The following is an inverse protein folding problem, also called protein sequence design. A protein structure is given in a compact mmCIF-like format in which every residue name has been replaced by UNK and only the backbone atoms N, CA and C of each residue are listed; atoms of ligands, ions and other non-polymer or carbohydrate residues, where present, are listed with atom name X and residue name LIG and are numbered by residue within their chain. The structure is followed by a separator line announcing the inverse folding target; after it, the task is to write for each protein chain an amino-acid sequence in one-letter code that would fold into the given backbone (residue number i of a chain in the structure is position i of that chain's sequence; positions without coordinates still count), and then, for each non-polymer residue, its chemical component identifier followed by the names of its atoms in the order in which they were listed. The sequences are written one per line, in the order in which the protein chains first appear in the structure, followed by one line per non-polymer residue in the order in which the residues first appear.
data_IF_800791456744
#
_entry.id   IF_800791456744
#
_cell.length_a   1.000
_cell.length_b   1.000
_cell.length_c   1.000
_cell.angle_alpha   90.00
_cell.angle_beta   90.00
_cell.angle_gamma   90.00
#
_symmetry.space_group_name_H-M   'P 1'
#
loop_
_entity.id
_entity.type
_entity.pdbx_description
1 polymer ?
#
# COMPACT_ATOMS: atom_id res chain seq x y z
N UNK A 1 9.70 -19.96 -34.35
CA UNK A 1 9.71 -18.73 -33.58
C UNK A 1 8.74 -19.95 -32.33
N UNK A 2 9.08 -19.75 -31.26
CA UNK A 2 8.71 -20.62 -29.88
C UNK A 2 7.54 -18.83 -30.00
N UNK A 3 6.01 -18.97 -29.73
CA UNK A 3 5.28 -18.14 -29.15
C UNK A 3 5.61 -17.69 -27.67
N UNK A 4 6.03 -16.86 -27.31
CA UNK A 4 6.58 -16.40 -25.86
C UNK A 4 5.71 -15.79 -25.52
N UNK A 5 3.91 -16.10 -25.63
CA UNK A 5 3.05 -15.80 -25.20
C UNK A 5 2.90 -16.18 -23.27
N UNK A 6 3.09 -15.21 -22.68
CA UNK A 6 2.72 -15.18 -20.74
C UNK A 6 1.78 -16.27 -20.57
N UNK A 7 1.84 -16.92 -19.75
CA UNK A 7 0.48 -17.94 -19.39
C UNK A 7 0.08 -17.05 -18.10
N UNK A 8 -1.34 -17.49 -18.65
CA UNK A 8 -1.93 -17.21 -17.59
C UNK A 8 -1.57 -16.67 -15.60
N UNK A 9 -0.63 -17.51 -15.33
CA UNK A 9 -0.04 -17.00 -14.27
C UNK A 9 0.76 -16.12 -14.27
N UNK A 10 1.80 -16.17 -15.04
CA UNK A 10 2.01 -14.76 -15.34
C UNK A 10 1.76 -13.62 -15.50
N UNK A 11 0.82 -13.53 -16.32
CA UNK A 11 -0.49 -12.24 -16.45
C UNK A 11 -1.04 -11.95 -15.64
N UNK A 12 -1.59 -12.97 -14.35
CA UNK A 12 -1.89 -12.95 -13.55
C UNK A 12 -1.15 -12.42 -12.17
N UNK A 13 0.27 -12.22 -11.88
CA UNK A 13 1.08 -11.81 -11.12
C UNK A 13 1.68 -10.75 -11.49
N UNK A 14 1.83 -10.34 -13.18
CA UNK A 14 2.05 -9.20 -13.60
C UNK A 14 0.96 -7.80 -12.89
N UNK A 15 -0.33 -8.51 -12.96
CA UNK A 15 -1.41 -7.34 -12.91
C UNK A 15 -1.26 -7.09 -10.82
N UNK A 16 -1.59 -7.91 -10.66
CA UNK A 16 -1.14 -8.02 -9.10
C UNK A 16 0.30 -7.43 -8.48
N UNK A 17 1.06 -7.67 -9.29
CA UNK A 17 2.53 -6.16 -8.81
C UNK A 17 2.15 -4.69 -9.21
N UNK A 18 1.21 -4.81 -10.46
CA UNK A 18 1.37 -3.83 -11.32
C UNK A 18 0.08 -3.23 -10.07
N UNK A 19 -1.02 -3.54 -9.81
CA UNK A 19 -1.81 -3.40 -9.07
C UNK A 19 -1.32 -2.76 -7.13
N UNK A 20 -0.55 -3.44 -7.00
CA UNK A 20 0.16 -3.33 -5.20
C UNK A 20 0.83 -1.68 -5.73
N UNK A 21 1.66 -1.54 -6.80
CA UNK A 21 2.24 -0.14 -7.04
C UNK A 21 1.53 1.05 -6.87
N UNK A 22 -0.06 0.34 -7.72
CA UNK A 22 -0.75 1.54 -7.81
C UNK A 22 -1.51 2.15 -6.73
N UNK A 23 -1.58 1.00 -6.13
CA UNK A 23 -2.08 1.12 -4.24
C UNK A 23 -1.59 2.14 -3.55
N UNK A 24 -0.35 1.21 -3.54
CA UNK A 24 0.88 1.72 -2.69
C UNK A 24 1.26 3.86 -3.40
N UNK A 25 1.44 3.65 -4.46
CA UNK A 25 1.60 5.32 -4.56
C UNK A 25 0.32 6.04 -4.52
N UNK A 26 -1.16 5.25 -4.43
CA UNK A 26 -2.33 6.45 -4.17
C UNK A 26 -1.93 6.69 -2.76
N UNK A 27 -1.37 5.56 -1.79
CA UNK A 27 -1.76 6.23 -0.26
C UNK A 27 -0.35 7.24 -0.26
N UNK A 28 0.67 7.08 -0.77
CA UNK A 28 2.02 8.00 -0.63
C UNK A 28 1.42 9.18 -0.97
N UNK A 29 0.64 9.64 -2.25
CA UNK A 29 0.23 10.84 -2.39
C UNK A 29 -1.03 11.44 -1.58
N UNK A 30 -2.00 10.55 -1.10
CA UNK A 30 -2.90 10.88 -0.06
C UNK A 30 -2.08 11.48 1.58
N UNK A 31 -0.91 10.51 1.48
CA UNK A 31 0.32 11.02 2.38
C UNK A 31 0.42 12.50 2.99
N UNK A 32 1.01 12.33 1.07
CA UNK A 32 1.87 13.63 1.00
C UNK A 32 1.04 14.92 1.21
N UNK A 33 -0.61 14.73 0.66
CA UNK A 33 -1.92 15.71 0.53
C UNK A 33 -2.12 15.77 2.14
N UNK A 34 -2.17 15.12 2.46
CA UNK A 34 -2.45 15.08 4.53
C UNK A 34 -1.50 15.93 5.42
N UNK A 35 0.08 16.04 4.39
CA UNK A 35 1.10 16.58 5.80
C UNK A 35 0.87 17.93 5.29
N UNK A 36 0.54 18.41 4.07
CA UNK A 36 0.05 19.79 3.53
C UNK A 36 -0.80 20.35 3.57
N UNK A 37 -2.01 19.53 4.24
CA UNK A 37 -3.33 20.20 4.59
C UNK A 37 -3.44 20.31 5.82
N UNK A 38 -4.79 20.98 6.13
CA UNK A 38 -5.43 21.37 7.68
C UNK A 38 -6.76 20.79 7.67
N UNK A 39 -7.17 20.49 8.70
CA UNK A 39 -8.47 20.44 9.14
C UNK A 39 -8.81 19.34 8.36
N UNK A 40 -10.53 19.05 7.47
CA UNK A 40 -11.34 18.03 6.77
C UNK A 40 -10.53 17.68 5.49
N UNK A 41 -9.54 18.53 5.31
CA UNK A 41 -9.36 17.79 4.05
C UNK A 41 -8.10 17.18 4.66
N UNK A 42 -7.73 17.23 5.65
CA UNK A 42 -6.01 16.32 5.84
C UNK A 42 -6.82 15.23 6.54
N UNK A 43 -8.01 15.23 7.18
CA UNK A 43 -8.37 14.15 7.80
C UNK A 43 -9.08 13.59 6.28
N UNK A 44 -9.55 13.78 5.40
CA UNK A 44 -10.14 13.01 4.12
C UNK A 44 -8.81 12.27 2.85
N UNK A 45 -7.81 12.90 3.27
CA UNK A 45 -6.62 12.57 2.44
C UNK A 45 -6.06 11.20 3.64
N UNK A 46 -6.18 11.21 5.02
CA UNK A 46 -5.50 9.99 5.99
C UNK A 46 -6.55 9.28 5.40
N UNK A 47 -8.01 9.17 5.66
CA UNK A 47 -9.10 8.11 5.20
C UNK A 47 -8.44 7.42 3.68
N UNK A 48 -8.49 8.40 2.73
CA UNK A 48 -7.90 7.82 1.51
C UNK A 48 -6.38 6.57 1.46
N UNK A 49 -5.63 6.91 2.36
CA UNK A 49 -4.41 7.12 2.97
C UNK A 49 -4.79 5.06 3.24
N UNK A 50 -4.85 5.43 4.53
CA UNK A 50 -5.48 3.90 5.39
C UNK A 50 -6.43 3.24 4.40
N UNK A 51 -7.35 3.49 3.86
CA UNK A 51 -8.31 2.83 2.52
C UNK A 51 -6.98 1.91 1.93
N UNK A 52 -6.63 2.52 0.96
CA UNK A 52 -5.39 2.23 0.16
C UNK A 52 -4.76 1.15 0.79
N UNK A 53 -4.00 1.24 1.92
CA UNK A 53 -3.18 0.50 2.86
C UNK A 53 -3.99 -0.79 3.17
N UNK A 54 -4.82 -0.83 3.83
CA UNK A 54 -6.26 -1.41 4.06
C UNK A 54 -6.55 -2.91 3.00
N UNK A 55 -6.37 -1.55 1.96
CA UNK A 55 -6.71 -2.68 0.73
C UNK A 55 -5.73 -3.42 0.21
N UNK A 56 -4.50 -2.70 0.20
CA UNK A 56 -3.33 -3.71 0.07
C UNK A 56 -2.47 -4.88 0.70
N UNK A 57 -3.00 -4.72 2.08
CA UNK A 57 -2.69 -5.61 3.33
C UNK A 57 -3.67 -6.97 2.78
N UNK A 58 -4.95 -6.41 2.83
CA UNK A 58 -6.18 -7.40 2.68
C UNK A 58 -6.17 -8.57 1.34
N UNK A 59 -5.90 -7.62 0.24
CA UNK A 59 -6.23 -8.22 -1.00
C UNK A 59 -4.76 -8.94 -1.93
N UNK A 60 -4.14 -8.38 -1.16
CA UNK A 60 -2.57 -8.22 -1.91
C UNK A 60 -1.47 -8.92 -0.93
N UNK A 61 -1.33 -9.97 0.31
CA UNK A 61 -0.94 -9.80 1.10
C UNK A 61 0.27 -10.39 0.75
N UNK A 62 0.95 -10.84 -0.48
CA UNK A 62 1.84 -11.58 -1.08
C UNK A 62 3.01 -10.50 -1.47
N UNK A 63 2.18 -9.57 -1.74
CA UNK A 63 3.03 -8.13 -2.27
C UNK A 63 3.44 -7.20 -1.35
N UNK A 64 3.27 -7.49 0.59
CA UNK A 64 3.36 -6.69 1.01
C UNK A 64 4.17 -6.75 2.16
N UNK A 65 5.03 -6.28 3.20
CA UNK A 65 5.32 -6.84 4.75
C UNK A 65 4.49 -5.26 5.11
N UNK A 66 4.49 -5.96 6.73
CA UNK A 66 3.61 -5.26 7.91
C UNK A 66 4.59 -5.78 8.93
N UNK A 67 5.37 -4.64 9.31
CA UNK A 67 6.11 -4.39 10.47
C UNK A 67 5.40 -3.43 11.43
N UNK A 68 5.69 -4.07 12.84
CA UNK A 68 5.38 -3.03 14.04
C UNK A 68 6.17 -2.11 13.99
N UNK A 69 5.78 -0.65 13.83
CA UNK A 69 6.68 0.21 14.37
C UNK A 69 7.30 0.43 16.19
N UNK A 70 8.13 0.18 16.23
CA UNK A 70 9.23 0.64 17.31
C UNK A 70 8.63 1.40 18.27
N UNK A 71 8.60 3.36 18.02
CA UNK A 71 7.99 4.59 18.46
C UNK A 71 6.68 4.24 18.73
N UNK A 72 5.71 4.13 17.87
CA UNK A 72 4.43 3.92 17.85
C UNK A 72 3.89 2.55 18.25
N UNK A 73 3.76 1.80 19.07
CA UNK A 73 3.13 1.06 19.14
C UNK A 73 1.72 0.50 19.11
N UNK A 74 0.78 1.48 18.53
CA UNK A 74 -0.57 1.54 18.08
C UNK A 74 -0.67 1.47 16.19
N UNK A 75 0.53 1.59 15.71
CA UNK A 75 0.95 1.86 14.15
C UNK A 75 1.50 0.12 13.54
N UNK A 76 1.58 0.24 12.34
CA UNK A 76 2.41 -0.44 11.94
C UNK A 76 2.87 0.08 10.50
N UNK A 77 4.24 -0.46 10.27
CA UNK A 77 4.46 0.14 9.04
C UNK A 77 4.18 -1.06 7.54
N UNK A 78 3.37 -0.59 6.47
CA UNK A 78 2.98 -1.25 5.58
C UNK A 78 3.88 -0.68 4.34
N UNK A 79 4.77 -1.89 4.24
CA UNK A 79 5.22 -1.67 2.97
C UNK A 79 5.22 -2.50 1.57
N UNK A 80 5.33 -2.32 0.18
CA UNK A 80 5.83 -3.30 -0.91
C UNK A 80 7.04 -4.51 -0.74
N UNK A 81 7.11 -5.53 -0.40
CA UNK A 81 8.32 -6.45 -0.46
C UNK A 81 9.60 -6.00 -1.24
N UNK A 82 9.55 -5.40 -2.35
CA UNK A 82 10.27 -4.65 -3.01
C UNK A 82 10.61 -3.44 -2.44
N UNK A 83 9.95 -2.65 -1.84
CA UNK A 83 10.14 -0.98 -1.36
C UNK A 83 11.29 -0.59 -0.31
N UNK A 84 12.14 0.49 -0.62
CA UNK A 84 12.86 0.64 0.54
C UNK A 84 12.20 1.52 1.83
N UNK A 85 10.87 1.68 1.53
CA UNK A 85 10.45 2.75 2.58
C UNK A 85 8.18 2.35 2.91
N UNK A 86 7.92 2.25 3.68
CA UNK A 86 6.37 1.89 3.82
C UNK A 86 5.63 3.34 4.35
N UNK A 87 4.37 3.07 4.97
CA UNK A 87 3.39 3.67 5.39
C UNK A 87 2.96 3.70 6.93
N UNK A 88 2.80 4.43 7.56
CA UNK A 88 2.04 3.90 8.99
C UNK A 88 0.55 4.16 8.92
N UNK A 89 -0.09 2.87 9.30
CA UNK A 89 -0.86 2.48 9.31
C UNK A 89 -1.66 2.04 10.90
N UNK A 90 -2.52 2.73 11.28
CA UNK A 90 -3.32 1.83 12.50
C UNK A 90 -3.24 0.80 12.91
N UNK A 91 -2.75 -0.19 13.57
CA UNK A 91 -2.58 -1.24 13.83
C UNK A 91 -3.81 -2.23 14.32
N UNK A 92 -4.67 -1.67 14.72
CA UNK A 92 -6.55 -1.98 14.80
C UNK A 92 -7.25 -1.59 13.78
N UNK A 93 -6.44 -1.57 12.76
CA UNK A 93 -7.41 -1.10 11.55
C UNK A 93 -6.66 -2.45 10.41
N UNK A 94 -6.01 -3.20 10.79
CA UNK A 94 -5.85 -4.86 10.23
C UNK A 94 -6.90 -5.40 9.78
#
# INVERSE_FOLDING_TARGET
MRSNKPTFNQILHGLEQSNSEKLMTRARLANRLAKRSRGHKRQLAYAVKHRALRTLVRRLPAQVEVRPDIALTDFVVVGLKNAQSGLHLLAAGL
#
